data_IF_433051577888
#
_entry.id   IF_433051577888
#
_cell.length_a   1.000
_cell.length_b   1.000
_cell.length_c   1.000
_cell.angle_alpha   90.00
_cell.angle_beta   90.00
_cell.angle_gamma   90.00
#
_symmetry.space_group_name_H-M   'P 1'
#
loop_
_entity.id
_entity.type
_entity.pdbx_description
1 polymer ?
#
# COMPACT_ATOMS: atom_id res chain seq x y z
N UNK A 1 -37.96 4.88 25.95
CA UNK A 1 -37.14 6.09 24.64
C UNK A 1 -35.77 5.53 24.84
N UNK A 2 -34.92 5.52 23.81
CA UNK A 2 -33.70 5.78 24.33
C UNK A 2 -33.39 7.48 23.70
N UNK A 3 -32.84 7.59 24.18
CA UNK A 3 -32.88 9.36 24.16
C UNK A 3 -31.43 9.50 22.78
N UNK A 4 -31.55 9.24 21.83
CA UNK A 4 -30.20 9.67 20.91
C UNK A 4 -29.92 10.85 21.19
N UNK A 5 -28.52 10.63 21.78
CA UNK A 5 -27.36 11.67 21.61
C UNK A 5 -27.37 12.63 21.29
N UNK A 6 -27.47 13.79 21.12
CA UNK A 6 -27.32 15.11 20.21
C UNK A 6 -25.63 14.84 19.23
N UNK A 7 -25.32 14.86 18.25
CA UNK A 7 -23.98 15.76 17.91
C UNK A 7 -23.56 16.58 18.10
N UNK A 8 -22.30 16.40 18.61
CA UNK A 8 -21.44 17.97 19.22
C UNK A 8 -21.68 17.54 20.61
N UNK A 9 -22.24 16.78 21.26
CA UNK A 9 -22.05 16.94 22.64
C UNK A 9 -21.31 16.34 23.02
N UNK A 10 -20.93 16.96 24.27
CA UNK A 10 -19.54 16.23 25.25
C UNK A 10 -20.02 16.50 26.68
N UNK A 11 -19.32 15.41 27.62
CA UNK A 11 -18.94 15.68 28.74
C UNK A 11 -17.35 15.35 29.10
N UNK A 12 -17.09 16.02 30.29
CA UNK A 12 -16.22 15.99 31.20
C UNK A 12 -16.21 15.62 32.32
N UNK A 13 -15.36 14.50 33.06
CA UNK A 13 -15.21 13.88 34.35
C UNK A 13 -13.50 14.38 34.39
N UNK A 14 -13.13 14.75 35.66
CA UNK A 14 -11.91 15.70 35.73
C UNK A 14 -11.70 14.71 37.46
N UNK A 15 -10.86 13.96 37.43
CA UNK A 15 -10.29 13.01 38.56
C UNK A 15 -8.75 13.16 39.41
N UNK A 16 -8.85 13.24 40.65
CA UNK A 16 -7.59 13.27 40.67
C UNK A 16 -6.89 12.31 40.77
N UNK A 17 -5.49 12.33 40.98
CA UNK A 17 -4.47 10.83 41.46
C UNK A 17 -3.14 11.43 41.76
N UNK A 18 -2.88 11.55 43.02
CA UNK A 18 -1.78 11.81 43.54
C UNK A 18 -1.52 12.90 43.03
N UNK A 19 -2.36 13.98 43.46
CA UNK A 19 -1.63 15.07 42.95
C UNK A 19 -1.76 15.73 41.64
N UNK A 20 -2.32 14.69 40.89
CA UNK A 20 -2.29 15.28 39.17
C UNK A 20 -3.67 15.04 38.79
N UNK A 21 -4.22 15.87 38.34
CA UNK A 21 -5.77 15.99 37.75
C UNK A 21 -5.79 15.17 36.23
N UNK A 22 -6.24 14.35 35.91
CA UNK A 22 -6.72 13.56 35.07
C UNK A 22 -8.67 14.03 34.41
N UNK A 23 -8.11 14.75 33.50
CA UNK A 23 -9.32 14.74 32.88
C UNK A 23 -9.78 13.90 31.71
N UNK A 24 -10.97 13.71 31.68
CA UNK A 24 -11.36 11.96 30.75
C UNK A 24 -12.94 13.29 30.00
N UNK A 25 -12.59 13.03 28.69
CA UNK A 25 -14.23 13.72 27.84
C UNK A 25 -14.33 12.98 26.78
N UNK A 26 -15.75 12.73 26.63
CA UNK A 26 -16.41 11.96 25.85
C UNK A 26 -16.88 13.04 24.84
N UNK A 27 -16.30 12.71 23.67
CA UNK A 27 -17.64 13.73 22.61
C UNK A 27 -17.96 12.61 21.65
N UNK A 28 -18.83 13.23 21.08
CA UNK A 28 -20.21 12.95 20.20
C UNK A 28 -20.05 13.55 19.03
N UNK A 29 -19.40 12.83 17.96
CA UNK A 29 -19.37 12.73 16.50
C UNK A 29 -20.05 12.12 15.92
N UNK A 30 -19.62 11.54 14.54
CA UNK A 30 -20.47 10.27 13.92
C UNK A 30 -20.33 9.20 14.99
N UNK A 31 -19.63 8.91 15.57
CA UNK A 31 -19.64 7.95 17.02
C UNK A 31 -18.74 8.69 18.17
N UNK A 32 -19.17 7.97 19.64
CA UNK A 32 -18.64 8.87 20.57
C UNK A 32 -16.76 8.41 20.59
N UNK A 33 -15.95 9.54 20.97
CA UNK A 33 -14.78 9.68 21.25
C UNK A 33 -14.56 10.06 22.53
N UNK A 34 -13.52 9.27 23.16
CA UNK A 34 -13.42 8.97 24.70
C UNK A 34 -11.44 9.57 25.23
N UNK A 35 -11.65 10.22 25.32
CA UNK A 35 -10.14 11.09 25.29
C UNK A 35 -9.47 11.31 26.79
N UNK A 36 -8.27 10.21 27.12
CA UNK A 36 -8.50 11.19 28.85
C UNK A 36 -6.42 11.91 28.17
N UNK A 37 -6.77 13.04 29.29
CA UNK A 37 -5.30 13.72 29.48
C UNK A 37 -5.15 14.51 31.00
N UNK A 38 -3.70 14.38 30.97
CA UNK A 38 -3.54 15.08 32.31
C UNK A 38 -3.46 16.62 32.31
N UNK A 39 -3.24 17.04 30.88
CA UNK A 39 -2.79 17.98 30.40
C UNK A 39 -3.80 19.38 29.76
N UNK A 40 -5.14 18.44 28.71
CA UNK A 40 -5.84 19.65 28.54
C UNK A 40 -7.47 18.92 28.81
N UNK A 41 -8.35 19.90 28.84
CA UNK A 41 -9.52 19.57 29.21
C UNK A 41 -10.70 19.89 27.99
N UNK A 42 -12.13 19.91 28.52
CA UNK A 42 -12.61 20.01 27.10
C UNK A 42 -12.65 21.59 26.58
N UNK A 43 -12.78 22.49 27.73
CA UNK A 43 -12.67 24.02 27.34
C UNK A 43 -11.32 24.05 27.21
N UNK A 44 -11.29 25.60 26.79
CA UNK A 44 -12.49 26.51 25.60
C UNK A 44 -12.85 25.58 24.44
N UNK A 45 -14.09 24.65 24.74
CA UNK A 45 -14.41 24.36 23.27
C UNK A 45 -15.02 25.65 22.18
N UNK A 46 -14.29 25.05 20.89
CA UNK A 46 -14.38 25.70 19.50
C UNK A 46 -15.34 25.17 19.00
N UNK A 47 -16.04 25.76 18.27
CA UNK A 47 -17.13 25.47 16.95
C UNK A 47 -15.98 24.81 15.68
N UNK A 48 -16.93 23.95 15.68
CA UNK A 48 -16.14 23.39 13.82
C UNK A 48 -17.14 22.67 13.01
N UNK A 49 -16.80 22.82 11.73
CA UNK A 49 -17.86 22.61 10.79
C UNK A 49 -17.41 21.11 10.51
N UNK A 50 -18.63 20.35 10.65
CA UNK A 50 -18.56 18.87 10.05
C UNK A 50 -20.00 18.67 9.33
N UNK A 51 -19.02 17.78 7.92
CA UNK A 51 -20.61 17.31 7.22
C UNK A 51 -21.27 16.30 8.21
N UNK A 52 -22.77 16.71 7.83
CA UNK A 52 -23.40 15.37 8.44
C UNK A 52 -24.29 14.73 6.88
N UNK A 53 -23.66 13.54 7.00
CA UNK A 53 -24.43 12.83 5.97
C UNK A 53 -25.97 12.44 5.62
N UNK A 54 -26.63 12.55 7.19
CA UNK A 54 -28.21 12.36 7.27
C UNK A 54 -28.71 13.53 6.56
N UNK A 55 -28.32 14.45 6.61
CA UNK A 55 -28.75 15.94 6.61
C UNK A 55 -27.99 16.58 5.37
N UNK A 56 -27.33 15.82 4.84
CA UNK A 56 -26.17 15.96 3.23
C UNK A 56 -25.94 17.71 3.33
N UNK A 57 -25.89 18.16 5.01
CA UNK A 57 -25.42 19.69 5.34
C UNK A 57 -24.10 19.76 5.93
N UNK A 58 -23.40 21.01 5.61
CA UNK A 58 -22.23 21.43 6.93
C UNK A 58 -22.99 21.63 8.24
N UNK A 59 -22.56 21.16 8.82
CA UNK A 59 -23.44 21.34 10.68
C UNK A 59 -22.17 21.85 11.55
N UNK A 60 -22.87 23.49 11.89
CA UNK A 60 -21.53 23.41 12.92
C UNK A 60 -21.91 22.91 14.57
N UNK A 61 -20.45 22.47 14.86
CA UNK A 61 -20.48 21.68 16.28
C UNK A 61 -19.45 22.26 17.10
N UNK A 62 -20.01 22.04 18.40
CA UNK A 62 -19.10 22.08 19.15
C UNK A 62 -17.57 20.96 19.33
N UNK A 63 -16.98 21.38 19.69
CA UNK A 63 -15.41 20.32 19.64
C UNK A 63 -14.49 20.75 20.74
N UNK A 64 -14.86 20.23 21.57
CA UNK A 64 -13.31 20.08 22.95
C UNK A 64 -11.95 20.22 22.36
N UNK A 65 -11.48 21.13 23.05
CA UNK A 65 -10.32 21.72 23.05
C UNK A 65 -9.05 20.20 23.40
N UNK A 66 -9.36 19.46 23.79
CA UNK A 66 -8.47 18.28 23.68
C UNK A 66 -8.74 17.40 22.32
N UNK A 67 -9.71 17.78 21.97
CA UNK A 67 -9.60 16.81 20.65
C UNK A 67 -8.89 17.31 19.82
N UNK A 68 -9.35 18.75 19.82
CA UNK A 68 -7.94 19.70 18.81
C UNK A 68 -6.62 19.72 18.93
N UNK A 69 -6.08 19.36 20.19
CA UNK A 69 -4.62 19.39 21.22
C UNK A 69 -4.49 17.66 20.28
N UNK A 70 -5.11 16.84 20.30
CA UNK A 70 -5.21 15.48 19.63
C UNK A 70 -4.72 15.28 18.49
N UNK A 71 -5.69 15.68 17.48
CA UNK A 71 -5.18 15.80 16.20
C UNK A 71 -4.34 16.86 15.70
N UNK A 72 -3.51 17.71 16.49
CA UNK A 72 -2.25 18.50 16.25
C UNK A 72 -1.25 17.62 16.22
N UNK A 73 -1.26 16.71 17.46
CA UNK A 73 -0.28 16.26 17.41
C UNK A 73 -0.48 14.35 17.15
N UNK A 74 -0.71 14.15 16.53
CA UNK A 74 -0.98 12.94 15.81
C UNK A 74 -0.07 12.50 14.51
N UNK A 75 -0.03 11.39 14.19
CA UNK A 75 0.86 11.88 12.79
C UNK A 75 2.34 11.87 12.75
N UNK A 76 3.09 11.84 13.56
CA UNK A 76 4.21 12.13 13.82
C UNK A 76 4.44 10.41 13.53
N UNK A 77 4.24 9.53 13.81
CA UNK A 77 4.72 7.97 14.02
C UNK A 77 4.56 7.74 12.70
N UNK A 78 3.23 8.02 11.68
CA UNK A 78 2.70 7.58 10.10
C UNK A 78 3.65 8.52 9.35
N UNK A 79 4.15 9.81 9.87
CA UNK A 79 5.54 10.48 9.08
C UNK A 79 6.67 9.86 9.03
N UNK A 80 7.22 9.87 10.13
CA UNK A 80 8.22 8.83 9.94
C UNK A 80 8.29 7.16 9.39
N UNK A 81 6.76 6.72 9.38
CA UNK A 81 7.03 5.20 8.88
C UNK A 81 6.97 5.70 7.56
N UNK A 82 6.73 6.41 7.11
CA UNK A 82 6.50 6.84 5.19
C UNK A 82 7.80 7.12 4.82
N UNK A 83 8.97 8.19 5.79
CA UNK A 83 9.92 7.89 5.45
C UNK A 83 11.02 6.97 5.39
N UNK A 84 10.81 6.57 6.76
CA UNK A 84 11.42 4.74 6.50
C UNK A 84 10.91 3.78 5.22
N UNK A 85 9.36 4.04 5.10
CA UNK A 85 9.32 3.10 3.79
C UNK A 85 10.24 3.61 2.27
N UNK A 86 9.89 4.90 2.36
CA UNK A 86 10.55 5.89 1.61
C UNK A 86 12.06 5.42 0.84
N UNK A 87 12.29 5.74 2.00
CA UNK A 87 14.45 5.56 2.56
C UNK A 87 14.63 3.99 1.76
N UNK A 88 13.92 2.83 2.35
CA UNK A 88 14.03 1.89 2.02
C UNK A 88 14.33 1.46 0.49
N UNK A 89 12.99 1.85 0.00
CA UNK A 89 12.58 2.02 -1.37
C UNK A 89 13.71 2.70 -2.76
N UNK A 90 14.24 3.93 -2.09
CA UNK A 90 15.11 4.76 -2.75
C UNK A 90 16.45 3.71 -2.43
N UNK A 91 16.97 3.11 -0.99
CA UNK A 91 18.25 1.92 -0.72
C UNK A 91 17.95 0.98 -1.72
N UNK A 92 16.77 0.64 -2.18
CA UNK A 92 16.34 -1.04 -2.96
C UNK A 92 17.01 -0.65 -4.38
N UNK A 93 16.35 0.48 -4.80
CA UNK A 93 16.65 0.80 -6.19
C UNK A 93 17.96 1.15 -6.44
N UNK A 94 18.48 2.06 -5.47
CA UNK A 94 19.94 2.43 -5.56
C UNK A 94 20.92 1.03 -5.44
N UNK A 95 20.54 0.12 -4.70
CA UNK A 95 21.63 -1.36 -4.83
C UNK A 95 21.39 -2.01 -6.04
N UNK A 96 20.28 -1.98 -6.44
CA UNK A 96 19.70 -2.67 -7.57
C UNK A 96 20.63 -2.66 -9.00
N UNK A 97 20.85 -1.03 -8.95
CA UNK A 97 21.27 -0.44 -9.87
C UNK A 97 22.93 -0.13 -9.66
N UNK A 98 23.13 -0.28 -8.51
CA UNK A 98 24.58 -0.18 -8.34
C UNK A 98 25.74 -0.72 -8.52
N UNK A 99 26.23 -0.85 -9.69
CA UNK A 99 27.19 -2.15 -10.22
C UNK A 99 26.20 -2.73 -11.09
N UNK A 100 25.59 -2.35 -11.87
CA UNK A 100 25.03 -3.15 -12.88
C UNK A 100 26.51 -2.83 -14.12
N UNK A 101 27.64 -3.56 -14.61
CA UNK A 101 28.28 -3.71 -15.03
C UNK A 101 27.77 -4.16 -16.06
N UNK A 102 27.55 -4.22 -17.80
CA UNK A 102 27.17 -4.83 -18.76
C UNK A 102 27.48 -6.53 -18.44
N UNK A 103 26.56 -7.25 -17.97
CA UNK A 103 27.08 -8.82 -17.62
C UNK A 103 26.16 -8.83 -19.50
N UNK A 104 27.76 -9.56 -19.93
CA UNK A 104 27.69 -10.11 -20.78
C UNK A 104 26.72 -11.28 -20.86
N UNK A 105 25.83 -11.32 -22.21
CA UNK A 105 24.75 -12.45 -21.65
C UNK A 105 25.41 -13.69 -22.38
N UNK A 106 25.11 -14.17 -20.69
CA UNK A 106 26.03 -15.31 -21.17
C UNK A 106 24.26 -16.62 -21.42
N UNK A 107 24.44 -16.76 -22.80
CA UNK A 107 23.49 -18.12 -23.16
C UNK A 107 23.64 -17.93 -24.59
N UNK A 108 22.91 -18.44 -25.61
CA UNK A 108 23.52 -18.92 -27.16
C UNK A 108 22.24 -17.96 -27.67
N UNK A 109 23.42 -17.06 -28.59
CA UNK A 109 23.08 -15.89 -29.40
C UNK A 109 21.05 -16.60 -30.24
N UNK A 110 20.45 -15.70 -30.05
CA UNK A 110 19.44 -15.64 -31.05
C UNK A 110 19.76 -14.93 -32.10
N UNK A 111 20.61 -16.07 -32.90
CA UNK A 111 20.92 -15.45 -34.45
C UNK A 111 19.22 -16.07 -35.27
N UNK A 112 18.46 -15.13 -35.73
CA UNK A 112 17.12 -15.25 -36.58
C UNK A 112 17.47 -16.37 -37.48
N UNK A 113 18.73 -17.07 -37.69
CA UNK A 113 18.32 -17.99 -38.71
C UNK A 113 19.15 -19.50 -38.07
N UNK A 114 17.73 -20.13 -37.84
CA UNK A 114 17.70 -21.54 -37.63
C UNK A 114 19.06 -22.54 -38.49
N UNK A 115 18.95 -22.37 -39.92
CA UNK A 115 19.56 -23.26 -40.41
C UNK A 115 21.24 -22.95 -40.57
N UNK A 116 21.56 -21.75 -40.53
CA UNK A 116 23.24 -21.52 -39.94
C UNK A 116 23.63 -22.15 -38.81
N UNK A 117 22.74 -22.90 -37.74
CA UNK A 117 22.83 -23.11 -36.21
C UNK A 117 22.86 -24.79 -36.62
N UNK A 118 22.59 -25.34 -37.53
CA UNK A 118 21.93 -26.51 -37.66
C UNK A 118 23.66 -26.68 -38.75
N UNK A 119 24.17 -26.05 -39.25
CA UNK A 119 25.38 -26.21 -40.32
C UNK A 119 26.86 -26.60 -39.53
N UNK A 120 26.14 -25.31 -38.19
CA UNK A 120 27.74 -25.35 -37.16
C UNK A 120 27.92 -26.06 -36.41
N UNK A 121 26.37 -27.00 -36.14
CA UNK A 121 26.35 -28.36 -35.20
C UNK A 121 26.55 -29.95 -36.10
N UNK A 122 26.70 -29.63 -37.46
CA UNK A 122 26.91 -30.80 -37.67
C UNK A 122 28.31 -30.72 -38.14
N UNK A 123 29.32 -29.92 -37.50
CA UNK A 123 30.74 -30.10 -38.15
C UNK A 123 31.44 -30.23 -36.80
N UNK A 124 30.33 -30.74 -35.20
CA UNK A 124 31.09 -30.91 -33.98
C UNK A 124 30.69 -31.95 -33.55
N UNK A 125 30.55 -33.21 -34.28
CA UNK A 125 30.97 -34.31 -34.14
C UNK A 125 30.39 -35.69 -34.44
N UNK A 126 29.62 -36.46 -34.57
CA UNK A 126 28.61 -37.36 -34.90
C UNK A 126 26.93 -36.95 -35.07
N UNK A 127 26.42 -36.44 -36.01
CA UNK A 127 25.04 -35.93 -35.33
C UNK A 127 24.26 -36.52 -35.87
N UNK A 128 23.04 -36.93 -35.61
CA UNK A 128 22.00 -37.60 -36.56
C UNK A 128 21.44 -36.84 -37.57
N UNK A 129 20.66 -37.76 -38.78
CA UNK A 129 20.53 -37.16 -39.99
C UNK A 129 19.06 -36.09 -39.36
N UNK A 130 19.62 -34.35 -40.05
CA UNK A 130 18.54 -33.61 -39.73
C UNK A 130 17.06 -33.72 -40.81
N UNK A 131 16.11 -33.94 -40.23
CA UNK A 131 14.75 -33.81 -41.94
C UNK A 131 15.27 -32.75 -42.48
N UNK A 132 14.57 -32.51 -43.96
CA UNK A 132 15.24 -31.67 -45.01
C UNK A 132 14.12 -30.73 -44.27
N UNK A 133 14.31 -29.55 -45.10
CA UNK A 133 13.63 -28.39 -44.50
C UNK A 133 12.83 -28.25 -44.67
N UNK A 134 12.10 -28.41 -45.69
CA UNK A 134 10.46 -28.67 -45.96
C UNK A 134 9.46 -29.24 -45.26
N UNK A 135 10.09 -30.32 -44.62
CA UNK A 135 9.55 -31.60 -43.65
C UNK A 135 9.49 -30.63 -41.98
N UNK A 136 10.94 -30.14 -41.65
CA UNK A 136 10.75 -29.32 -40.82
C UNK A 136 10.00 -28.16 -40.47
N UNK A 137 9.58 -27.34 -41.30
CA UNK A 137 8.67 -26.22 -41.95
C UNK A 137 7.30 -26.48 -42.20
N UNK A 138 6.82 -27.65 -42.66
CA UNK A 138 5.39 -27.95 -43.40
C UNK A 138 4.29 -27.58 -42.32
N UNK A 139 4.41 -27.10 -41.17
CA UNK A 139 3.43 -26.29 -40.28
C UNK A 139 2.12 -27.30 -40.22
N UNK A 140 2.83 -28.86 -40.39
CA UNK A 140 1.77 -29.91 -39.79
C UNK A 140 2.77 -30.39 -38.52
N UNK A 141 2.45 -29.51 -37.42
CA UNK A 141 3.29 -29.86 -36.27
C UNK A 141 2.80 -30.33 -35.54
N UNK A 142 3.71 -31.62 -35.31
CA UNK A 142 3.24 -32.59 -34.04
C UNK A 142 2.42 -32.39 -32.81
N UNK A 143 1.46 -32.94 -32.38
CA UNK A 143 0.36 -32.19 -31.66
C UNK A 143 0.06 -31.00 -31.05
N UNK A 144 -1.32 -30.49 -31.44
CA UNK A 144 -2.42 -30.15 -30.99
C UNK A 144 -2.57 -30.83 -29.16
N UNK A 145 -1.55 -30.40 -28.76
CA UNK A 145 -2.38 -30.87 -27.39
C UNK A 145 -1.92 -28.97 -26.61
N UNK A 146 -2.29 -28.59 -27.01
CA UNK A 146 -3.12 -27.33 -26.18
C UNK A 146 -3.75 -27.71 -24.82
N UNK A 147 -2.63 -27.97 -23.82
CA UNK A 147 -3.43 -27.93 -22.29
C UNK A 147 -4.46 -26.69 -22.60
N UNK A 148 -5.49 -27.05 -22.24
CA UNK A 148 -6.42 -25.93 -21.65
C UNK A 148 -6.19 -25.38 -20.62
N UNK A 149 -5.41 -24.30 -20.61
CA UNK A 149 -5.76 -23.23 -19.99
C UNK A 149 -5.94 -21.88 -20.83
N UNK A 150 -7.39 -21.76 -20.42
CA UNK A 150 -8.31 -20.69 -20.36
C UNK A 150 -8.95 -20.53 -19.34
N UNK A 151 -8.86 -19.59 -18.55
CA UNK A 151 -9.01 -19.24 -17.22
C UNK A 151 -10.80 -18.80 -16.79
N UNK A 152 -10.91 -19.16 -15.82
CA UNK A 152 -12.17 -19.26 -14.91
C UNK A 152 -12.45 -19.55 -14.25
#
# INVERSE_FOLDING_TARGET
MKDSIVRGTYEEQVADYEGLDISVTCWKDNKVVTLASTYVGSEPAETVNRYDKKQKKQISIACPKIVKDYNVHIGGVDHMDSFLGDYRSELAETLCSYKKYDTNKRGRPSSNNVERQIEAKKHRGPAKPVPPKDIRTDGIGQDEKRCSAKNR
#
